data_IF_303028234171
#
_entry.id   IF_303028234171
#
_cell.length_a   1.000
_cell.length_b   1.000
_cell.length_c   1.000
_cell.angle_alpha   90.00
_cell.angle_beta   90.00
_cell.angle_gamma   90.00
#
_symmetry.space_group_name_H-M   'P 1'
#
loop_
_entity.id
_entity.type
_entity.pdbx_description
1 polymer ?
#
# COMPACT_ATOMS: atom_id res chain seq x y z
N UNK A 1 7.26 -1.56 8.77
CA UNK A 1 7.01 -0.08 9.09
C UNK A 1 7.88 0.17 10.51
N UNK A 2 8.25 -0.23 11.51
CA UNK A 2 8.81 -0.01 12.51
C UNK A 2 10.31 -0.05 12.02
N UNK A 3 10.54 -1.57 12.27
CA UNK A 3 11.79 -2.06 10.95
C UNK A 3 12.11 -1.21 10.22
N UNK A 4 11.37 -0.82 9.42
CA UNK A 4 11.89 0.61 7.89
C UNK A 4 12.20 1.82 8.70
N UNK A 5 11.29 2.03 9.68
CA UNK A 5 11.99 3.52 10.33
C UNK A 5 13.38 3.54 10.75
N UNK A 6 13.69 1.77 11.57
CA UNK A 6 15.15 2.22 11.97
C UNK A 6 16.42 2.26 11.16
N UNK A 7 16.09 1.39 9.75
CA UNK A 7 17.11 1.08 8.69
C UNK A 7 17.24 2.43 7.95
N UNK A 8 15.57 3.27 7.79
CA UNK A 8 15.31 4.51 7.11
C UNK A 8 16.33 5.71 7.69
N UNK A 9 16.34 5.96 8.82
CA UNK A 9 17.32 6.45 9.60
C UNK A 9 18.80 6.35 9.54
N UNK A 10 19.03 5.02 10.04
CA UNK A 10 20.18 4.93 8.95
C UNK A 10 20.83 5.32 8.27
N UNK A 11 20.17 5.08 6.86
CA UNK A 11 20.66 5.53 5.85
C UNK A 11 20.36 7.07 5.64
N UNK A 12 19.80 7.75 6.45
CA UNK A 12 19.59 8.85 6.63
C UNK A 12 20.86 9.44 7.18
N UNK A 13 21.21 8.94 8.28
CA UNK A 13 22.37 9.79 8.80
C UNK A 13 23.85 9.38 8.43
N UNK A 14 23.89 8.14 7.46
CA UNK A 14 25.36 7.76 6.95
C UNK A 14 25.38 8.54 5.52
N UNK A 15 23.95 8.79 4.35
CA UNK A 15 24.02 9.92 3.74
C UNK A 15 24.68 11.58 3.68
N UNK A 16 23.76 11.94 5.42
CA UNK A 16 24.08 13.03 5.42
C UNK A 16 25.67 12.90 6.42
N UNK A 17 26.62 12.16 6.79
CA UNK A 17 27.62 12.48 6.77
C UNK A 17 28.61 12.28 5.90
N UNK A 18 28.47 12.04 4.86
CA UNK A 18 29.16 12.27 3.96
C UNK A 18 28.49 13.51 3.30
N UNK A 19 28.13 14.37 3.57
CA UNK A 19 27.80 15.78 3.07
C UNK A 19 26.94 15.40 1.98
N UNK A 20 26.34 14.94 2.25
CA UNK A 20 24.77 14.31 0.81
C UNK A 20 23.49 14.96 0.95
N UNK A 21 22.18 15.03 0.44
CA UNK A 21 20.93 15.02 0.51
C UNK A 21 20.76 13.91 0.50
N UNK A 22 19.90 13.30 1.57
CA UNK A 22 18.97 11.94 1.61
C UNK A 22 17.69 12.50 1.21
N UNK A 23 17.79 11.90 -0.07
CA UNK A 23 16.07 11.56 -0.87
C UNK A 23 15.54 10.47 -0.63
N UNK A 24 14.27 10.48 -0.09
CA UNK A 24 13.89 8.98 0.18
C UNK A 24 12.08 9.06 -0.37
N UNK A 25 12.68 7.82 -1.63
CA UNK A 25 11.32 7.71 -3.18
C UNK A 25 10.37 6.80 -2.28
N UNK A 26 9.26 7.13 -2.12
CA UNK A 26 7.85 6.08 -2.63
C UNK A 26 6.68 6.39 -2.29
N UNK A 27 5.88 5.36 -1.68
CA UNK A 27 4.46 5.99 -2.04
C UNK A 27 4.01 5.16 -0.64
N UNK A 28 4.01 4.27 0.37
CA UNK A 28 3.99 3.52 1.25
C UNK A 28 3.71 4.68 2.58
N UNK A 29 2.41 5.24 2.40
CA UNK A 29 2.02 6.53 3.44
C UNK A 29 2.38 5.82 4.72
N UNK A 30 2.12 4.88 5.25
CA UNK A 30 2.59 4.81 7.21
C UNK A 30 3.79 4.47 7.03
N UNK A 31 5.12 4.41 6.20
CA UNK A 31 6.40 3.94 6.59
C UNK A 31 6.49 5.66 6.37
N UNK A 32 6.31 6.43 5.47
CA UNK A 32 6.49 8.10 5.33
C UNK A 32 6.22 8.95 6.44
N UNK A 33 4.70 8.48 7.12
CA UNK A 33 4.66 9.07 8.28
C UNK A 33 5.59 8.64 9.46
N UNK A 34 5.99 7.43 9.67
CA UNK A 34 6.56 6.93 10.92
C UNK A 34 8.22 7.63 10.36
N UNK A 35 8.76 8.03 9.21
CA UNK A 35 9.95 8.87 9.04
C UNK A 35 9.48 10.16 8.99
N UNK A 36 8.56 10.70 9.24
CA UNK A 36 8.34 12.22 9.16
C UNK A 36 7.74 12.97 10.72
N UNK A 37 7.34 11.62 11.26
CA UNK A 37 6.89 12.15 12.54
C UNK A 37 7.63 11.32 14.18
N UNK A 38 8.23 10.49 13.54
CA UNK A 38 8.88 9.40 14.41
C UNK A 38 8.18 8.22 14.92
N UNK A 39 8.56 6.89 15.20
CA UNK A 39 8.18 5.58 15.28
C UNK A 39 7.32 6.06 16.70
N UNK A 40 5.96 5.52 16.66
CA UNK A 40 5.32 5.41 17.64
C UNK A 40 5.71 4.46 18.38
N UNK A 41 5.41 5.12 19.85
CA UNK A 41 6.13 4.19 21.25
C UNK A 41 4.98 2.56 21.98
N UNK A 42 4.46 2.35 20.70
CA UNK A 42 3.73 1.16 20.63
C UNK A 42 4.58 0.17 20.68
N UNK A 43 4.23 -0.92 21.10
CA UNK A 43 5.23 -2.34 22.04
C UNK A 43 5.12 -2.79 20.30
N UNK A 44 6.71 -3.36 19.94
CA UNK A 44 6.50 -4.49 18.55
C UNK A 44 5.77 -5.56 18.85
N UNK A 45 5.30 -5.89 17.58
CA UNK A 45 4.74 -6.99 17.46
C UNK A 45 5.63 -8.50 17.85
N UNK A 46 5.01 -9.24 18.19
CA UNK A 46 6.13 -10.80 18.33
C UNK A 46 5.48 -12.20 17.80
N UNK A 47 5.78 -12.98 17.34
CA UNK A 47 5.43 -13.94 16.81
C UNK A 47 4.06 -14.80 17.97
N UNK A 48 4.19 -14.97 19.27
CA UNK A 48 3.69 -15.40 19.99
C UNK A 48 2.75 -14.31 20.59
N UNK A 49 2.79 -12.63 20.60
CA UNK A 49 1.73 -11.84 20.85
C UNK A 49 0.37 -11.55 19.68
N UNK A 50 1.15 -12.24 18.53
CA UNK A 50 0.05 -11.64 17.70
C UNK A 50 -0.47 -13.06 17.33
N UNK A 51 0.18 -14.43 17.20
CA UNK A 51 -0.81 -15.75 17.69
C UNK A 51 -1.91 -15.77 18.90
N UNK A 52 -1.32 -15.00 19.52
CA UNK A 52 -2.50 -15.09 21.05
C UNK A 52 -3.75 -14.32 20.85
N UNK A 53 -3.63 -12.84 20.11
CA UNK A 53 -4.19 -11.70 20.01
C UNK A 53 -5.11 -12.35 18.86
N UNK A 54 -4.63 -13.16 17.43
CA UNK A 54 -5.42 -13.75 16.46
C UNK A 54 -6.35 -14.80 17.27
N UNK A 55 -5.76 -15.94 18.37
CA UNK A 55 -6.85 -16.39 19.02
C UNK A 55 -7.91 -16.31 19.68
N UNK A 56 -7.44 -15.19 20.62
CA UNK A 56 -8.57 -14.39 21.03
C UNK A 56 -9.49 -13.75 20.40
N UNK A 57 -9.37 -13.08 19.20
CA UNK A 57 -10.19 -12.64 18.45
C UNK A 57 -10.88 -13.58 17.74
N UNK A 58 -10.14 -14.58 17.06
CA UNK A 58 -10.98 -15.73 16.59
C UNK A 58 -12.15 -16.21 17.32
N UNK A 59 -11.70 -16.79 18.59
CA UNK A 59 -12.51 -17.13 19.42
C UNK A 59 -14.23 -16.38 20.12
N UNK A 60 -13.18 -15.00 20.37
CA UNK A 60 -15.22 -13.81 20.26
C UNK A 60 -15.23 -13.86 19.28
N UNK A 61 -15.24 -13.92 17.91
CA UNK A 61 -15.72 -13.94 16.67
C UNK A 61 -16.43 -15.54 16.54
N UNK A 62 -16.24 -16.40 17.39
CA UNK A 62 -16.78 -17.91 17.04
C UNK A 62 -18.31 -17.79 17.81
N UNK A 63 -18.25 -16.74 19.03
CA UNK A 63 -19.10 -16.62 20.14
C UNK A 63 -20.77 -15.93 19.58
N UNK A 64 -20.08 -14.61 19.20
CA UNK A 64 -20.95 -13.24 18.88
C UNK A 64 -20.61 -12.73 17.59
N UNK A 65 -19.55 -13.14 16.81
CA UNK A 65 -19.38 -12.26 15.57
C UNK A 65 -18.41 -11.04 15.78
N UNK A 66 -18.93 -9.84 15.41
CA UNK A 66 -17.86 -8.59 15.42
C UNK A 66 -18.63 -7.96 16.81
N UNK A 67 -19.08 -7.67 17.03
CA UNK A 67 -19.70 -7.54 18.61
C UNK A 67 -18.87 -7.79 19.71
N UNK A 68 -19.09 -9.01 19.50
CA UNK A 68 -18.27 -9.64 20.39
C UNK A 68 -16.76 -9.44 20.80
N UNK A 69 -16.24 -9.53 19.75
CA UNK A 69 -15.08 -9.04 19.28
C UNK A 69 -14.48 -7.72 19.74
N UNK A 70 -15.67 -6.62 19.35
CA UNK A 70 -15.12 -5.49 19.86
C UNK A 70 -15.43 -5.36 21.53
N UNK A 71 -16.29 -6.45 22.67
CA UNK A 71 -16.51 -6.17 23.84
C UNK A 71 -14.96 -6.83 23.98
N UNK A 72 -14.23 -7.78 23.92
CA UNK A 72 -13.22 -8.30 23.76
C UNK A 72 -12.30 -7.79 23.90
N UNK A 73 -11.71 -6.48 22.99
CA UNK A 73 -10.93 -5.29 22.81
C UNK A 73 -11.47 -4.28 24.06
N UNK A 74 -12.94 -4.15 24.64
CA UNK A 74 -13.03 -3.18 25.66
C UNK A 74 -13.19 -3.91 27.04
N UNK A 75 -13.06 -5.06 26.96
CA UNK A 75 -12.67 -5.70 28.09
C UNK A 75 -11.16 -5.94 28.63
N UNK A 76 -10.06 -5.80 27.08
CA UNK A 76 -8.43 -5.90 27.41
C UNK A 76 -8.20 -4.65 27.95
N UNK A 77 -9.01 -3.66 27.74
CA UNK A 77 -8.80 -2.11 28.61
C UNK A 77 -8.73 -0.85 27.36
N UNK A 78 -9.44 -1.49 26.10
CA UNK A 78 -9.55 -0.79 25.06
C UNK A 78 -11.21 0.00 24.65
N UNK A 79 -11.63 1.14 25.38
CA UNK A 79 -12.97 1.42 24.84
C UNK A 79 -13.49 2.39 23.93
N UNK A 80 -12.50 2.89 23.47
CA UNK A 80 -12.48 3.69 21.92
C UNK A 80 -11.96 3.09 20.53
N UNK A 81 -11.04 2.21 20.53
CA UNK A 81 -10.69 1.89 19.06
C UNK A 81 -11.79 1.09 18.52
N UNK A 82 -12.74 0.12 19.32
CA UNK A 82 -13.67 -0.29 18.88
C UNK A 82 -14.85 0.26 18.21
N UNK A 83 -14.86 1.54 18.61
CA UNK A 83 -15.92 2.88 18.12
C UNK A 83 -15.19 3.35 16.98
N UNK A 84 -14.03 3.39 16.81
CA UNK A 84 -13.74 4.20 15.61
C UNK A 84 -13.41 3.11 14.44
N UNK A 85 -13.52 1.76 14.61
CA UNK A 85 -13.32 0.89 13.62
C UNK A 85 -14.47 0.68 12.82
N UNK A 86 -14.73 0.45 11.43
CA UNK A 86 -15.22 -0.30 10.47
C UNK A 86 -15.79 -1.24 10.57
N UNK A 87 -16.97 -1.78 10.90
CA UNK A 87 -17.23 -3.05 10.66
C UNK A 87 -16.95 -4.12 10.15
N UNK A 88 -16.00 -5.67 11.12
CA UNK A 88 -15.31 -6.31 10.15
C UNK A 88 -14.16 -5.92 9.92
N UNK A 89 -13.90 -4.50 10.36
CA UNK A 89 -11.85 -4.69 10.26
C UNK A 89 -11.00 -5.50 11.35
N UNK A 90 -11.16 -6.81 10.99
CA UNK A 90 -10.76 -7.62 12.15
C UNK A 90 -9.08 -7.70 12.13
N UNK A 91 -8.22 -6.93 10.87
CA UNK A 91 -7.08 -6.38 10.84
C UNK A 91 -6.70 -5.79 11.90
N UNK A 92 -7.84 -4.57 12.23
CA UNK A 92 -7.00 -3.52 12.99
C UNK A 92 -7.63 -3.78 14.15
N UNK A 93 -8.50 -4.63 14.48
CA UNK A 93 -9.36 -4.97 15.65
C UNK A 93 -8.21 -6.10 16.16
N UNK A 94 -7.81 -6.59 15.87
CA UNK A 94 -6.71 -8.18 16.31
C UNK A 94 -5.29 -7.02 16.50
N UNK A 95 -5.04 -6.43 15.67
CA UNK A 95 -3.87 -5.24 16.16
C UNK A 95 -4.19 -4.29 17.77
N UNK A 96 -5.12 -3.53 17.34
CA UNK A 96 -5.75 -3.05 18.51
C UNK A 96 -5.45 -3.84 20.21
N UNK A 97 -5.76 -4.83 20.04
CA UNK A 97 -6.29 -6.40 20.79
C UNK A 97 -4.40 -6.36 21.37
N UNK A 98 -4.14 -6.61 20.11
CA UNK A 98 -2.36 -7.22 21.08
C UNK A 98 -1.90 -6.39 21.21
N UNK A 99 -1.86 -4.54 20.73
CA UNK A 99 -0.74 -3.78 21.60
C UNK A 99 -1.79 -3.57 23.30
N UNK A 100 -2.59 -3.40 23.39
CA UNK A 100 -3.88 -3.44 24.50
C UNK A 100 -2.70 -4.75 25.48
N UNK A 101 -3.38 -6.00 25.10
CA UNK A 101 -3.20 -6.81 25.75
C UNK A 101 -1.03 -6.75 26.30
N UNK A 102 -0.20 -6.66 25.00
CA UNK A 102 1.29 -6.28 25.45
C UNK A 102 1.68 -4.83 26.21
N UNK A 103 0.09 -4.20 26.46
CA UNK A 103 0.82 -3.02 26.90
C UNK A 103 0.45 -2.64 28.24
N UNK A 104 -0.13 -3.81 29.15
CA UNK A 104 -1.04 -3.95 30.38
C UNK A 104 -2.23 -3.01 30.41
N UNK A 105 -2.87 -3.05 29.33
CA UNK A 105 -4.02 -2.28 29.12
C UNK A 105 -4.07 -0.59 28.75
N UNK A 106 -2.96 -0.26 27.94
CA UNK A 106 -3.20 1.06 27.03
C UNK A 106 -3.68 0.66 25.90
N UNK A 107 -4.85 1.56 25.80
CA UNK A 107 -4.83 1.69 24.27
C UNK A 107 -4.06 2.48 23.36
N UNK A 108 -4.43 2.18 21.55
CA UNK A 108 -3.80 2.62 20.68
C UNK A 108 -3.28 4.16 20.56
N UNK A 109 -4.70 4.73 21.27
CA UNK A 109 -4.49 6.38 21.48
C UNK A 109 -3.48 6.94 22.42
N UNK A 110 -3.20 6.05 23.73
CA UNK A 110 -2.00 6.33 24.27
C UNK A 110 -0.55 6.74 23.74
N UNK A 111 -0.70 5.36 22.79
CA UNK A 111 0.95 5.28 22.30
C UNK A 111 0.75 6.50 21.37
N UNK A 112 0.08 7.61 20.81
CA UNK A 112 0.23 8.64 20.15
C UNK A 112 1.60 9.26 20.44
N UNK A 113 2.78 9.44 19.02
CA UNK A 113 4.08 9.54 19.24
C UNK A 113 4.45 10.41 20.65
N UNK A 114 5.29 9.67 21.54
CA UNK A 114 6.05 10.27 22.10
C UNK A 114 6.88 11.79 21.82
N UNK A 115 6.89 11.56 20.39
CA UNK A 115 7.70 13.00 19.76
C UNK A 115 6.77 14.00 19.40
N UNK A 116 5.38 13.79 19.39
CA UNK A 116 4.28 15.24 19.48
C UNK A 116 4.17 15.64 20.87
N UNK A 117 4.37 15.21 22.13
CA UNK A 117 4.62 16.13 23.33
C UNK A 117 5.96 16.67 23.56
N UNK A 118 6.22 17.50 23.51
CA UNK A 118 7.61 18.60 23.51
C UNK A 118 8.81 17.74 23.68
N UNK A 119 9.26 18.55 22.25
CA UNK A 119 11.20 18.88 22.27
C UNK A 119 11.54 17.87 21.76
N UNK A 120 11.06 16.91 21.11
CA UNK A 120 11.94 16.26 19.79
C UNK A 120 11.07 16.21 18.41
N UNK A 121 11.41 16.87 17.59
CA UNK A 121 11.37 17.04 16.40
C UNK A 121 12.20 15.99 15.86
N UNK A 122 11.43 15.80 14.66
CA UNK A 122 12.36 14.86 13.93
C UNK A 122 13.87 15.38 13.52
N UNK A 123 15.41 14.72 13.41
CA UNK A 123 16.38 15.23 13.53
C UNK A 123 16.68 15.91 12.10
N UNK A 124 15.58 15.74 11.37
CA UNK A 124 15.62 16.38 9.79
C UNK A 124 14.32 17.48 9.30
N UNK A 125 14.95 18.31 9.07
CA UNK A 125 13.67 18.92 8.03
C UNK A 125 13.33 18.39 6.67
N UNK A 126 12.21 17.79 6.64
CA UNK A 126 11.49 17.19 5.54
C UNK A 126 10.78 17.67 4.72
N UNK A 127 11.48 18.02 3.40
CA UNK A 127 10.58 18.57 2.34
C UNK A 127 9.84 17.73 1.71
N UNK A 128 8.59 17.17 1.62
CA UNK A 128 7.68 16.57 1.37
C UNK A 128 7.32 16.61 -0.09
N UNK A 129 6.89 16.10 -1.24
CA UNK A 129 6.29 16.37 -2.27
C UNK A 129 5.20 15.32 -2.38
N UNK A 130 4.48 15.39 -3.49
CA UNK A 130 3.67 14.46 -3.69
C UNK A 130 3.70 14.15 -5.32
N UNK A 131 4.26 13.59 -6.17
CA UNK A 131 4.01 13.67 -7.29
C UNK A 131 2.31 12.96 -7.96
N UNK A 132 1.69 13.98 -8.42
CA UNK A 132 -0.05 13.39 -8.75
C UNK A 132 0.13 13.62 -10.34
N UNK A 133 -0.60 12.91 -10.94
CA UNK A 133 -1.20 13.09 -12.28
C UNK A 133 -2.63 13.20 -12.64
N UNK A 134 -3.55 13.85 -13.41
CA UNK A 134 -4.62 13.70 -14.02
C UNK A 134 -5.26 12.08 -13.67
N UNK A 135 -6.74 11.95 -12.69
CA UNK A 135 -6.76 10.16 -12.34
C UNK A 135 -7.29 9.77 -13.65
N UNK A 136 -7.23 9.80 -15.05
CA UNK A 136 -7.83 9.13 -16.18
C UNK A 136 -6.32 8.84 -16.90
N UNK A 137 -5.38 9.59 -16.74
CA UNK A 137 -4.35 9.42 -17.44
C UNK A 137 -3.07 8.71 -16.32
N UNK A 138 -3.69 8.06 -15.10
CA UNK A 138 -2.86 7.58 -14.03
C UNK A 138 -3.80 6.16 -14.68
N UNK A 139 -5.14 5.99 -14.68
CA UNK A 139 -5.31 4.89 -14.63
C UNK A 139 -4.59 4.37 -16.33
N UNK A 140 -4.46 5.09 -17.53
CA UNK A 140 -3.99 4.50 -18.33
C UNK A 140 -2.83 4.07 -18.36
N UNK A 141 -1.50 4.87 -17.27
CA UNK A 141 -0.27 4.04 -17.08
C UNK A 141 0.15 3.20 -16.34
N UNK A 142 -1.07 2.61 -15.24
CA UNK A 142 -1.42 1.75 -14.69
C UNK A 142 -1.84 0.00 -15.49
N UNK A 143 -2.43 0.63 -16.13
CA UNK A 143 -3.24 -0.19 -17.48
C UNK A 143 -2.40 -1.17 -18.02
N UNK A 144 -1.29 0.01 -18.76
CA UNK A 144 -0.58 -0.27 -19.72
C UNK A 144 0.54 -0.95 -18.55
N UNK A 145 1.39 -0.95 -17.72
CA UNK A 145 2.12 -0.96 -17.13
C UNK A 145 1.61 -2.68 -16.55
N UNK A 146 0.69 -2.68 -15.70
CA UNK A 146 0.10 -4.29 -15.73
C UNK A 146 0.31 -4.87 -16.93
N UNK A 147 -0.43 -4.76 -18.28
CA UNK A 147 -0.19 -4.98 -18.75
C UNK A 147 1.18 -5.48 -19.93
N UNK A 148 2.19 -5.26 -19.50
CA UNK A 148 3.86 -4.99 -19.60
C UNK A 148 4.38 -5.68 -18.77
N UNK A 149 3.99 -6.24 -17.63
CA UNK A 149 4.32 -6.61 -15.99
C UNK A 149 3.70 -8.07 -16.73
N UNK A 150 2.75 -8.15 -17.20
CA UNK A 150 2.55 -9.65 -17.54
C UNK A 150 3.01 -10.27 -19.01
N UNK A 151 3.29 -9.69 -20.13
CA UNK A 151 4.01 -9.71 -20.90
C UNK A 151 5.44 -10.07 -20.67
N UNK A 152 6.22 -9.25 -19.72
CA UNK A 152 6.87 -9.35 -19.16
C UNK A 152 7.93 -10.76 -18.40
N UNK A 153 6.77 -11.20 -17.98
CA UNK A 153 7.25 -12.18 -16.95
C UNK A 153 6.53 -11.97 -15.25
N UNK A 154 5.69 -11.44 -15.33
CA UNK A 154 5.07 -11.67 -13.70
C UNK A 154 4.38 -12.64 -13.15
N UNK A 155 3.75 -13.37 -14.55
CA UNK A 155 3.53 -14.76 -14.27
C UNK A 155 4.90 -16.10 -14.01
N UNK A 156 5.62 -16.18 -15.22
CA UNK A 156 6.93 -16.58 -14.26
C UNK A 156 7.70 -16.12 -12.90
N UNK A 157 7.69 -15.15 -12.55
CA UNK A 157 8.01 -14.99 -10.84
C UNK A 157 6.99 -15.61 -9.96
N UNK A 158 5.82 -15.35 -10.46
CA UNK A 158 4.64 -15.93 -9.20
C UNK A 158 4.42 -17.24 -9.56
N UNK A 159 5.47 -18.06 -10.84
CA UNK A 159 5.44 -19.59 -11.02
C UNK A 159 6.01 -19.86 -10.13
N UNK A 160 7.26 -19.19 -10.15
CA UNK A 160 8.98 -19.54 -9.33
C UNK A 160 8.57 -19.15 -7.77
N UNK A 161 7.77 -18.99 -7.40
CA UNK A 161 7.85 -18.64 -5.69
C UNK A 161 6.77 -19.83 -5.67
N UNK A 162 5.58 -19.81 -6.64
CA UNK A 162 5.08 -21.04 -6.10
C UNK A 162 5.74 -22.64 -5.72
N UNK A 163 6.16 -22.44 -6.81
CA UNK A 163 6.86 -24.07 -7.19
C UNK A 163 8.71 -24.18 -6.04
N UNK A 164 8.72 -23.02 -5.06
CA UNK A 164 9.76 -23.00 -3.96
C UNK A 164 8.47 -22.88 -2.66
N UNK A 165 7.28 -23.23 -3.07
CA UNK A 165 6.64 -23.37 -1.88
C UNK A 165 5.62 -22.14 -1.12
N UNK A 166 5.97 -20.99 -1.84
CA UNK A 166 5.23 -19.86 -1.25
C UNK A 166 3.50 -19.74 -1.23
N UNK A 167 2.98 -20.38 -0.79
CA UNK A 167 1.66 -19.98 -0.98
C UNK A 167 0.97 -18.99 -0.82
N UNK A 168 -0.34 -18.71 -1.95
CA UNK A 168 -1.22 -17.81 -1.84
C UNK A 168 -1.52 -17.22 -0.29
N UNK A 169 -1.44 -15.97 0.12
CA UNK A 169 -1.93 -15.26 1.02
C UNK A 169 -0.55 -15.74 2.48
N UNK A 170 0.08 -16.69 1.80
CA UNK A 170 1.14 -17.51 3.15
C UNK A 170 1.86 -16.28 3.86
N UNK A 171 2.04 -14.88 3.30
CA UNK A 171 2.73 -13.85 4.01
C UNK A 171 2.37 -12.65 3.47
N UNK A 172 3.22 -11.54 3.61
CA UNK A 172 2.81 -9.97 3.28
C UNK A 172 3.32 -9.86 1.66
N UNK A 173 4.40 -10.87 1.45
CA UNK A 173 4.75 -10.37 0.24
C UNK A 173 3.94 -11.42 -0.71
N UNK A 174 3.36 -12.40 -0.52
CA UNK A 174 2.38 -13.34 -1.42
C UNK A 174 0.91 -12.20 -1.56
N UNK A 175 1.13 -11.18 -0.66
CA UNK A 175 -0.17 -10.26 -0.47
C UNK A 175 -0.41 -9.49 -1.42
N UNK A 176 1.15 -8.87 -2.04
CA UNK A 176 1.60 -7.92 -2.96
C UNK A 176 0.10 -7.83 -4.35
N UNK A 177 0.21 -6.92 -4.54
CA UNK A 177 -0.69 -6.88 -5.74
C UNK A 177 0.42 -6.96 -7.01
N UNK A 178 -0.14 -7.93 -7.66
CA UNK A 178 0.39 -8.35 -8.79
C UNK A 178 0.99 -9.86 -8.83
N UNK A 179 1.49 -9.81 -7.75
CA UNK A 179 1.55 -11.26 -7.18
C UNK A 179 0.50 -11.88 -6.69
N UNK A 180 -0.42 -11.70 -5.68
CA UNK A 180 -1.80 -12.50 -5.06
C UNK A 180 -2.64 -12.90 -5.82
N UNK A 181 -2.68 -12.18 -7.17
CA UNK A 181 -3.93 -12.33 -8.60
C UNK A 181 -2.84 -13.24 -9.10
N UNK A 182 -1.87 -13.12 -9.57
CA UNK A 182 -1.15 -14.17 -10.18
C UNK A 182 -0.67 -15.58 -9.88
N UNK A 183 -0.10 -15.49 -8.12
CA UNK A 183 -0.78 -16.66 -7.64
C UNK A 183 -2.20 -17.65 -7.39
N UNK A 184 -3.15 -16.09 -7.63
CA UNK A 184 -4.27 -16.95 -7.23
C UNK A 184 -4.74 -17.79 -9.01
N UNK A 185 -4.50 -17.00 -9.69
CA UNK A 185 -4.74 -17.45 -10.99
C UNK A 185 -4.28 -18.91 -11.50
N UNK A 186 -2.62 -18.87 -11.35
CA UNK A 186 -2.09 -19.65 -11.20
C UNK A 186 -2.22 -20.90 -10.72
N UNK A 187 -2.77 -20.94 -9.30
CA UNK A 187 -3.11 -22.03 -8.23
C UNK A 187 -4.35 -22.43 -8.89
N UNK A 188 -5.18 -21.75 -9.08
CA UNK A 188 -6.74 -22.15 -9.60
C UNK A 188 -6.73 -22.73 -10.93
N UNK A 189 -5.74 -22.45 -11.80
CA UNK A 189 -5.14 -23.43 -12.93
C UNK A 189 -4.55 -24.46 -12.72
N UNK A 190 -3.56 -24.97 -11.80
CA UNK A 190 -3.11 -26.32 -11.54
C UNK A 190 -4.11 -26.97 -10.83
N UNK A 191 -4.80 -26.62 -9.93
CA UNK A 191 -6.11 -27.39 -9.70
C UNK A 191 -7.01 -27.76 -10.67
N UNK A 192 -7.22 -27.40 -11.92
CA UNK A 192 -8.26 -27.39 -12.88
C UNK A 192 -9.54 -26.29 -12.37
N UNK A 193 -9.53 -25.43 -11.65
CA UNK A 193 -10.95 -24.71 -11.27
C UNK A 193 -10.92 -23.99 -12.27
N UNK A 194 -10.14 -23.49 -13.36
CA UNK A 194 -10.21 -22.38 -14.43
C UNK A 194 -9.46 -23.14 -15.83
N UNK A 195 -10.44 -22.95 -16.88
CA UNK A 195 -9.84 -23.10 -18.18
C UNK A 195 -8.51 -21.92 -18.32
N UNK A 196 -7.42 -22.25 -18.75
CA UNK A 196 -6.38 -21.18 -18.73
C UNK A 196 -6.53 -20.85 -20.78
N UNK A 197 -7.09 -20.00 -21.01
CA UNK A 197 -7.66 -19.44 -21.93
C UNK A 197 -7.46 -17.67 -22.65
N UNK A 198 -7.62 -17.53 -23.19
CA UNK A 198 -7.75 -15.54 -23.50
C UNK A 198 -8.96 -15.38 -22.92
N UNK A 199 -10.21 -15.86 -22.36
CA UNK A 199 -10.71 -15.10 -21.20
C UNK A 199 -10.71 -15.07 -20.29
N UNK A 200 -10.05 -16.46 -19.74
CA UNK A 200 -8.82 -16.14 -18.01
C UNK A 200 -8.30 -15.64 -18.39
N UNK A 201 -7.26 -15.34 -19.29
CA UNK A 201 -5.99 -14.34 -19.13
C UNK A 201 -6.77 -13.40 -18.94
N UNK A 202 -7.71 -12.03 -20.35
CA UNK A 202 -8.02 -11.19 -19.64
C UNK A 202 -8.82 -10.74 -18.52
N UNK A 203 -9.05 -12.02 -17.53
CA UNK A 203 -9.70 -11.50 -16.67
C UNK A 203 -9.21 -11.55 -15.48
N UNK A 204 -7.34 -11.68 -15.51
CA UNK A 204 -6.92 -11.96 -14.77
C UNK A 204 -5.73 -10.35 -14.62
N UNK A 205 -6.02 -10.34 -16.59
CA UNK A 205 -5.55 -8.84 -16.24
C UNK A 205 -6.27 -7.46 -15.61
N UNK A 206 -7.36 -7.98 -16.28
CA UNK A 206 -8.56 -6.27 -15.70
C UNK A 206 -8.56 -6.81 -14.14
N UNK A 207 -8.60 -7.58 -13.51
CA UNK A 207 -8.84 -8.06 -12.22
C UNK A 207 -7.49 -7.24 -11.75
N UNK A 208 -6.11 -7.17 -12.03
CA UNK A 208 -4.48 -7.12 -11.74
C UNK A 208 -5.04 -4.90 -11.76
N UNK A 209 -5.26 -5.05 -13.06
CA UNK A 209 -5.44 -3.07 -12.91
C UNK A 209 -6.36 -2.89 -12.00
N UNK A 210 -7.47 -3.53 -11.95
CA UNK A 210 -8.74 -2.81 -11.09
C UNK A 210 -8.13 -2.33 -9.24
N UNK A 211 -7.35 -3.84 -9.16
CA UNK A 211 -6.64 -3.73 -7.59
C UNK A 211 -5.38 -2.62 -7.94
N UNK A 212 -4.38 -2.47 -8.84
CA UNK A 212 -3.99 -1.76 -9.02
C UNK A 212 -4.29 0.08 -8.74
N UNK A 213 -5.44 0.30 -9.92
CA UNK A 213 -5.75 1.25 -9.52
C UNK A 213 -6.71 1.77 -8.57
N UNK A 214 -7.09 0.79 -7.73
CA UNK A 214 -7.85 0.71 -6.55
C UNK A 214 -6.35 1.37 -5.21
N UNK A 215 -5.39 0.64 -5.03
CA UNK A 215 -4.30 1.03 -4.66
C UNK A 215 -3.62 2.41 -4.59
N UNK A 216 -3.74 2.93 -6.14
CA UNK A 216 -3.41 4.16 -6.25
C UNK A 216 -4.55 5.22 -5.88
N UNK A 217 -5.72 4.91 -5.83
CA UNK A 217 -6.51 5.99 -5.20
C UNK A 217 -6.67 5.91 -3.52
N UNK A 218 -6.00 5.09 -2.58
CA UNK A 218 -5.76 4.68 -1.10
C UNK A 218 -4.61 4.91 -1.07
N UNK A 219 -3.59 5.66 -2.36
CA UNK A 219 -2.50 6.51 -1.98
C UNK A 219 -2.95 8.06 -1.67
N UNK A 220 -4.30 8.29 -2.94
CA UNK A 220 -4.32 9.86 -3.33
C UNK A 220 -5.03 10.23 -1.52
N UNK A 221 -6.14 9.14 -1.12
CA UNK A 221 -6.68 9.30 -0.22
C UNK A 221 -5.98 9.74 1.34
N UNK A 222 -4.81 8.53 1.30
CA UNK A 222 -4.08 8.72 2.33
C UNK A 222 -3.23 10.08 2.25
N UNK A 223 -2.52 10.69 1.57
CA UNK A 223 -1.77 11.76 1.83
C UNK A 223 -2.44 13.27 1.34
N UNK A 224 -3.63 12.67 0.90
CA UNK A 224 -4.88 14.07 1.40
C UNK A 224 -5.31 14.08 2.78
N UNK A 225 -5.39 13.46 3.62
CA UNK A 225 -5.83 13.13 5.11
C UNK A 225 -4.25 13.46 5.67
N UNK A 226 -3.30 13.65 5.26
CA UNK A 226 -1.96 14.25 6.23
C UNK A 226 -2.63 15.19 6.42
N UNK A 227 -1.56 16.23 7.90
CA UNK A 227 -1.50 17.77 8.11
C UNK A 227 -1.45 18.41 6.91
N UNK A 228 -2.30 19.52 6.42
CA UNK A 228 -2.48 20.82 6.01
C UNK A 228 -1.12 21.34 5.61
N UNK A 229 -0.59 21.72 4.40
CA UNK A 229 1.25 22.37 3.89
C UNK A 229 1.96 20.84 4.57
N UNK A 230 1.80 19.39 5.11
CA UNK A 230 2.85 18.62 4.68
C UNK A 230 3.46 18.46 3.37
N UNK A 231 2.35 17.97 2.48
CA UNK A 231 3.44 17.91 1.10
C UNK A 231 2.94 19.22 0.22
N UNK A 232 3.84 19.05 -1.17
CA UNK A 232 3.72 20.00 -1.86
C UNK A 232 3.49 19.28 -3.00
N UNK A 233 1.82 19.12 -4.12
CA UNK A 233 1.17 18.63 -4.64
C UNK A 233 2.20 18.89 -5.89
N UNK A 234 2.63 18.13 -6.90
CA UNK A 234 3.10 18.23 -7.99
C UNK A 234 2.60 17.65 -9.40
N UNK A 235 2.05 18.34 -9.95
CA UNK A 235 1.62 17.74 -11.73
C UNK A 235 2.71 17.06 -12.35
N UNK A 236 3.11 15.97 -12.10
CA UNK A 236 3.79 15.21 -12.71
C UNK A 236 3.43 14.69 -14.29
N UNK A 237 2.93 15.44 -14.73
CA UNK A 237 1.99 15.30 -16.35
C UNK A 237 2.98 16.69 -16.82
N UNK A 238 3.11 16.97 -16.08
CA UNK A 238 4.42 18.64 -16.82
C UNK A 238 5.55 18.30 -17.41
N UNK A 239 5.93 19.26 -18.40
CA UNK A 239 7.99 18.75 -18.28
C UNK A 239 9.14 18.49 -17.27
N UNK A 240 9.33 17.86 -17.52
CA UNK A 240 10.31 17.21 -16.24
C UNK A 240 11.47 18.17 -15.93
N UNK A 241 12.06 19.55 -17.01
CA UNK A 241 12.42 20.02 -16.39
C UNK A 241 11.81 21.67 -15.71
N UNK A 242 10.81 21.90 -16.38
CA UNK A 242 9.72 22.33 -15.17
C UNK A 242 9.56 21.86 -13.66
N UNK A 243 9.28 20.51 -13.87
CA UNK A 243 8.93 19.81 -12.56
C UNK A 243 10.52 19.89 -11.77
N UNK A 244 11.17 19.87 -12.37
CA UNK A 244 13.11 19.63 -11.79
C UNK A 244 13.05 21.11 -10.76
N UNK A 245 12.37 22.37 -11.84
CA UNK A 245 12.81 23.67 -11.03
C UNK A 245 12.35 23.89 -9.69
N UNK A 246 10.47 23.74 -9.90
CA UNK A 246 9.54 24.01 -8.91
C UNK A 246 10.16 22.88 -7.52
N UNK A 247 10.47 21.69 -7.86
CA UNK A 247 11.49 20.77 -6.85
C UNK A 247 12.12 21.96 -5.87
N UNK A 248 13.46 21.88 -6.80
CA UNK A 248 14.51 22.55 -6.54
C UNK A 248 13.98 24.25 -5.57
N UNK A 249 13.13 24.70 -6.19
CA UNK A 249 12.74 26.10 -5.91
C UNK A 249 12.27 26.24 -3.78
N UNK A 250 11.23 25.00 -4.08
CA UNK A 250 11.03 24.56 -2.55
C UNK A 250 11.93 24.23 -1.37
N UNK A 251 12.77 23.27 -2.38
CA UNK A 251 14.14 22.27 -1.34
C UNK A 251 14.65 23.31 -1.09
N UNK A 252 15.06 24.97 -1.57
CA UNK A 252 15.90 25.37 -1.12
C UNK A 252 15.44 26.70 -0.31
N UNK A 253 14.41 26.82 -0.39
CA UNK A 253 13.30 27.87 0.69
C UNK A 253 13.72 27.37 2.06
N UNK A 254 13.64 28.47 2.99
CA UNK A 254 14.07 28.56 4.46
C UNK A 254 12.48 27.70 5.09
N UNK A 255 11.78 27.61 4.72
CA UNK A 255 10.67 26.85 4.92
C UNK A 255 9.82 26.26 4.25
N UNK A 256 9.53 24.92 4.23
CA UNK A 256 9.17 23.57 3.74
C UNK A 256 7.12 23.90 3.36
N UNK A 257 7.12 24.48 2.53
CA UNK A 257 5.53 24.92 1.93
C UNK A 257 5.01 24.07 1.51
N UNK A 258 4.32 23.06 1.74
CA UNK A 258 2.81 22.08 1.29
C UNK A 258 1.55 23.07 0.42
N UNK A 259 0.60 22.20 0.01
CA UNK A 259 -0.22 22.87 -0.85
C UNK A 259 -0.39 22.15 -2.25
N UNK A 260 -0.57 23.45 -3.36
CA UNK A 260 -0.20 23.17 -4.41
C UNK A 260 -1.81 22.64 -5.55
N UNK A 261 -1.59 22.24 -6.13
CA UNK A 261 -3.01 22.03 -6.81
C UNK A 261 -3.21 20.16 -6.62
N UNK A 262 -4.62 20.21 -5.31
CA UNK A 262 -4.65 19.12 -5.12
C UNK A 262 -5.37 18.09 -6.41
N UNK A 263 -4.91 17.38 -6.73
CA UNK A 263 -5.58 16.65 -7.81
C UNK A 263 -6.42 15.30 -7.45
N UNK A 264 -6.51 15.00 -6.03
CA UNK A 264 -6.95 14.41 -5.43
C UNK A 264 -9.13 14.67 -5.43
N UNK A 265 -9.45 16.06 -5.76
CA UNK A 265 -10.37 16.23 -5.75
C UNK A 265 -10.70 16.45 -7.48
N UNK A 266 -11.47 15.80 -7.68
CA UNK A 266 -12.01 15.25 -8.77
C UNK A 266 -13.35 16.33 -9.42
N UNK A 267 -13.13 17.00 -10.22
CA UNK A 267 -14.29 18.20 -10.90
C UNK A 267 -15.45 16.84 -11.74
N UNK A 268 -16.73 17.23 -11.84
CA UNK A 268 -17.75 16.39 -11.90
C UNK A 268 -17.24 16.03 -13.58
N UNK A 269 -16.80 16.64 -14.68
CA UNK A 269 -15.77 15.99 -15.67
C UNK A 269 -14.97 14.77 -15.51
N UNK A 270 -14.25 14.92 -14.57
CA UNK A 270 -13.19 13.84 -14.36
C UNK A 270 -14.19 12.57 -13.62
N UNK A 271 -14.87 13.11 -13.08
CA UNK A 271 -15.68 11.99 -12.42
C UNK A 271 -16.18 11.16 -13.73
N UNK A 272 -17.18 11.99 -14.42
CA UNK A 272 -17.93 11.48 -15.41
C UNK A 272 -16.77 10.69 -16.85
N UNK A 273 -15.59 11.08 -17.19
CA UNK A 273 -14.41 10.38 -18.24
C UNK A 273 -13.92 9.42 -17.56
N UNK A 274 -13.55 9.40 -15.76
CA UNK A 274 -13.68 7.63 -15.16
C UNK A 274 -14.51 6.73 -15.33
N UNK A 275 -15.95 7.29 -15.11
CA UNK A 275 -16.95 6.51 -15.31
C UNK A 275 -17.34 6.12 -16.92
N UNK A 276 -16.84 6.48 -17.81
CA UNK A 276 -16.59 6.47 -19.37
C UNK A 276 -15.14 5.38 -19.75
N UNK A 277 -13.79 5.57 -18.48
CA UNK A 277 -12.55 4.64 -18.75
C UNK A 277 -13.02 3.93 -19.09
N UNK A 278 -12.01 2.72 -19.93
CA UNK A 278 -12.27 1.99 -20.29
C UNK A 278 -10.54 1.07 -20.51
N UNK A 279 -9.62 0.06 -19.72
CA UNK A 279 -8.30 -0.24 -20.14
C UNK A 279 -8.57 -0.35 -21.86
N UNK A 280 -7.76 0.07 -22.12
CA UNK A 280 -7.09 -0.39 -24.00
C UNK A 280 -6.00 -1.31 -23.60
N UNK A 281 -6.29 -2.16 -23.40
CA UNK A 281 -4.92 -2.97 -23.80
C UNK A 281 -4.14 -2.97 -25.33
N UNK A 282 -3.25 -3.16 -25.31
CA UNK A 282 -2.22 -2.97 -26.57
C UNK A 282 -1.43 -3.86 -27.24
N UNK A 283 -0.64 -4.35 -25.84
CA UNK A 283 0.26 -5.98 -26.29
C UNK A 283 -0.67 -7.23 -26.66
N UNK A 284 -1.96 -7.20 -25.85
CA UNK A 284 -2.63 -8.36 -25.41
C UNK A 284 -3.72 -8.19 -26.38
N UNK A 285 -3.55 -7.40 -27.06
CA UNK A 285 -4.68 -7.05 -28.52
C UNK A 285 -4.58 -8.13 -29.40
N UNK A 286 -2.68 -8.13 -29.81
CA UNK A 286 -2.54 -9.18 -30.64
C UNK A 286 -2.46 -10.94 -30.27
N UNK A 287 -3.56 -11.55 -30.95
CA UNK A 287 -3.40 -12.87 -30.74
C UNK A 287 -2.24 -14.10 -30.72
N UNK A 288 -1.20 -13.32 -31.55
CA UNK A 288 0.33 -13.95 -31.18
C UNK A 288 1.13 -13.68 -29.86
N UNK A 289 0.79 -12.75 -29.27
CA UNK A 289 1.04 -12.45 -27.87
C UNK A 289 0.19 -13.01 -27.23
N UNK A 290 -1.08 -13.05 -26.94
CA UNK A 290 -1.99 -13.88 -26.12
C UNK A 290 -1.54 -15.54 -26.12
N UNK A 291 -1.36 -16.06 -27.44
CA UNK A 291 -1.02 -17.37 -27.72
C UNK A 291 0.10 -17.97 -27.04
N UNK A 292 1.48 -17.01 -27.31
CA UNK A 292 2.95 -16.91 -26.55
C UNK A 292 2.49 -17.17 -25.40
N UNK A 293 1.81 -16.05 -24.75
CA UNK A 293 1.57 -16.11 -23.78
C UNK A 293 0.97 -17.47 -22.19
N UNK A 294 -0.16 -18.05 -23.28
CA UNK A 294 -0.77 -19.13 -22.97
C UNK A 294 -0.37 -20.20 -23.01
N UNK A 295 0.67 -20.63 -24.25
CA UNK A 295 1.04 -21.91 -24.64
C UNK A 295 2.39 -21.86 -23.56
N UNK A 296 3.14 -20.41 -22.83
CA UNK A 296 4.04 -20.41 -21.75
C UNK A 296 3.40 -21.00 -19.94
N UNK A 297 2.18 -20.77 -20.16
CA UNK A 297 1.57 -20.72 -18.95
C UNK A 297 1.32 -22.40 -18.91
N UNK A 298 0.11 -22.94 -19.83
CA UNK A 298 0.46 -24.15 -20.17
C UNK A 298 1.82 -25.30 -19.95
N UNK A 299 2.44 -24.61 -20.56
CA UNK A 299 3.74 -25.41 -20.84
C UNK A 299 4.48 -25.91 -19.42
N UNK A 300 5.08 -24.26 -18.96
CA UNK A 300 6.20 -23.95 -17.85
C UNK A 300 5.67 -24.19 -16.62
N UNK A 301 4.47 -23.32 -16.49
CA UNK A 301 3.87 -22.97 -15.39
C UNK A 301 2.57 -23.74 -14.47
N UNK A 302 1.66 -24.80 -15.38
CA UNK A 302 1.43 -25.86 -14.48
C UNK A 302 1.88 -26.98 -14.33
#
# INVERSE_FOLDING_TARGET
AGEYYDDAMACLDDIRARGKVPIVVGGSGMYLRFLTNGKPSAPASTVEGKRAAMEAIEAARKRGGWSAACDALRDAGDAVTPERLSENDWYRLTRAYEIVVASGGRDMNTFASAHASEGNASSYDFRCFFMCVPRVELYRRIDARVEDMVCDGMLDEAAMLLNNGVEVDSCTAARAIGYRQSMEYLSRARRGDIDVDVESLLAFVDETQQVTRAYAKRQYTWFRGEPEGRYLWIDASKDREELSHVVMDAFVSDVHQGGGEDMSVLSKEALNEIKRYKARLVRLQSASEQKKLLDRIRNEML
#
